data_IF_173727674689
#
_entry.id   IF_173727674689
#
_cell.length_a   1.000
_cell.length_b   1.000
_cell.length_c   1.000
_cell.angle_alpha   90.00
_cell.angle_beta   90.00
_cell.angle_gamma   90.00
#
_symmetry.space_group_name_H-M   'P 1'
#
loop_
_entity.id
_entity.type
_entity.pdbx_description
1 polymer ?
#
# COMPACT_ATOMS: atom_id res chain seq x y z
N UNK A 1 13.94 8.26 -1.83
CA UNK A 1 13.54 8.31 -0.72
C UNK A 1 11.96 7.82 0.11
N UNK A 2 11.51 7.43 0.69
CA UNK A 2 10.48 7.63 0.89
C UNK A 2 9.66 8.86 1.74
N UNK A 3 8.94 9.75 1.56
CA UNK A 3 8.27 10.77 2.55
C UNK A 3 7.92 10.37 3.51
N UNK A 4 8.77 10.91 5.21
CA UNK A 4 8.06 10.69 6.15
C UNK A 4 6.47 10.95 6.47
N UNK A 5 6.27 11.94 5.71
CA UNK A 5 4.72 12.34 6.04
C UNK A 5 3.79 11.77 5.69
N UNK A 6 4.13 10.96 4.56
CA UNK A 6 2.94 10.59 4.03
C UNK A 6 2.72 9.61 5.18
N UNK A 7 1.29 8.62 4.66
CA UNK A 7 0.35 7.53 4.95
C UNK A 7 0.93 6.57 4.37
N UNK A 8 1.18 5.25 4.32
CA UNK A 8 1.52 3.99 3.56
C UNK A 8 0.60 3.02 3.87
N UNK A 9 -0.06 2.68 2.32
CA UNK A 9 -0.11 1.43 2.18
C UNK A 9 0.15 0.27 1.57
N UNK A 10 0.34 -0.69 2.21
CA UNK A 10 1.03 -1.87 1.28
C UNK A 10 -0.10 -2.71 1.23
N UNK A 11 0.23 -3.68 0.17
CA UNK A 11 -0.92 -5.14 0.03
C UNK A 11 -0.03 -5.89 -0.66
N UNK A 12 -0.84 -6.57 -1.09
CA UNK A 12 -0.31 -8.18 -1.62
C UNK A 12 -1.54 -8.52 -3.07
N UNK A 13 -1.11 -8.13 -4.38
CA UNK A 13 -1.66 -8.44 -5.31
C UNK A 13 -1.75 -9.77 -5.99
N UNK A 14 -2.35 -10.51 -6.48
CA UNK A 14 -2.85 -11.89 -7.43
C UNK A 14 -1.55 -11.87 -7.92
N UNK A 15 -0.38 -11.92 -8.05
CA UNK A 15 0.38 -12.51 -8.75
C UNK A 15 1.93 -13.50 -8.26
N UNK A 16 2.13 -14.51 -8.84
CA UNK A 16 2.99 -15.83 -8.60
C UNK A 16 4.18 -15.16 -8.18
N UNK A 17 4.58 -13.94 -8.51
CA UNK A 17 5.52 -13.41 -8.30
C UNK A 17 5.63 -11.74 -7.21
N UNK A 18 4.39 -11.87 -7.15
CA UNK A 18 4.11 -10.74 -5.77
C UNK A 18 5.33 -11.45 -4.78
N UNK A 19 5.56 -9.93 -3.97
CA UNK A 19 6.29 -9.90 -2.60
C UNK A 19 5.35 -10.26 -1.63
N UNK A 20 5.29 -11.58 -0.60
CA UNK A 20 4.47 -11.91 0.51
C UNK A 20 4.26 -10.59 1.44
N UNK A 21 3.27 -9.78 1.94
CA UNK A 21 3.15 -8.95 2.28
C UNK A 21 3.99 -8.97 3.85
N UNK A 22 3.93 -10.35 4.47
CA UNK A 22 4.86 -10.60 5.71
C UNK A 22 6.31 -10.73 5.29
N UNK A 23 6.58 -10.90 4.68
CA UNK A 23 7.96 -10.73 4.12
C UNK A 23 8.72 -9.44 3.69
N UNK A 24 7.38 -8.50 3.28
CA UNK A 24 7.95 -6.83 3.14
C UNK A 24 7.37 -6.41 4.67
N UNK A 25 6.91 -6.03 5.39
CA UNK A 25 6.53 -6.13 6.40
C UNK A 25 7.86 -5.88 7.14
N UNK A 26 8.66 -7.21 7.65
CA UNK A 26 9.60 -7.64 8.10
C UNK A 26 10.52 -6.38 7.73
N UNK A 27 10.74 -6.05 6.43
CA UNK A 27 11.75 -5.41 5.73
C UNK A 27 11.30 -3.69 5.97
N UNK A 28 10.72 -3.44 5.97
CA UNK A 28 10.02 -1.98 6.62
C UNK A 28 10.04 -1.54 7.52
N UNK A 29 11.10 -1.67 8.04
CA UNK A 29 11.59 -0.62 9.43
C UNK A 29 11.64 0.46 10.02
N UNK A 30 11.91 1.22 8.49
CA UNK A 30 12.11 2.97 8.51
C UNK A 30 10.73 3.57 9.01
N UNK A 31 9.90 3.30 8.02
CA UNK A 31 8.27 4.08 7.84
C UNK A 31 7.36 3.16 9.15
N UNK A 32 7.96 2.43 10.33
CA UNK A 32 6.99 1.78 11.08
C UNK A 32 5.60 2.19 11.57
N UNK A 33 5.97 3.44 11.86
CA UNK A 33 4.67 4.52 12.21
C UNK A 33 3.34 5.05 11.69
N UNK A 34 3.86 5.11 10.36
CA UNK A 34 2.81 5.32 9.33
C UNK A 34 2.74 4.70 8.41
N UNK A 35 2.85 2.82 8.13
CA UNK A 35 2.65 2.03 7.30
C UNK A 35 1.48 1.12 8.06
N UNK A 36 0.77 0.33 6.92
CA UNK A 36 -0.43 -0.33 7.13
C UNK A 36 -0.24 -1.22 6.44
N UNK A 37 -0.36 -2.35 6.52
CA UNK A 37 -0.33 -3.64 5.68
C UNK A 37 -1.68 -4.40 5.53
N UNK A 38 -1.81 -5.14 3.90
CA UNK A 38 -2.79 -5.72 3.90
C UNK A 38 -2.69 -6.85 2.71
N UNK A 39 -2.97 -7.79 2.64
CA UNK A 39 -3.26 -9.10 2.39
C UNK A 39 -4.17 -9.10 0.64
N UNK A 40 -5.09 -7.93 0.67
CA UNK A 40 -5.75 -7.82 -0.10
C UNK A 40 -5.92 -6.70 -1.10
N UNK A 41 -5.57 -6.25 -2.21
CA UNK A 41 -5.53 -4.69 -2.89
C UNK A 41 -6.51 -3.87 -2.52
N UNK A 42 -8.00 -4.33 -2.71
CA UNK A 42 -8.91 -3.53 -2.70
C UNK A 42 -9.51 -3.10 -1.47
N UNK A 43 -8.95 -3.97 0.05
CA UNK A 43 -8.97 -3.64 1.03
C UNK A 43 -8.14 -2.52 1.57
N UNK A 44 -6.92 -2.36 1.25
CA UNK A 44 -5.51 -1.60 1.37
C UNK A 44 -6.35 -0.02 0.97
N UNK A 45 -6.60 -0.03 -0.77
CA UNK A 45 -7.44 1.30 -1.20
C UNK A 45 -8.50 1.83 -0.79
N UNK A 46 -9.58 1.13 -0.26
CA UNK A 46 -10.50 1.63 0.82
C UNK A 46 -10.00 2.50 1.70
N UNK A 47 -9.28 1.47 2.57
CA UNK A 47 -8.46 2.08 3.78
C UNK A 47 -7.77 2.94 3.14
N UNK A 48 -7.33 3.51 2.96
CA UNK A 48 -6.35 4.73 1.95
C UNK A 48 -7.46 5.50 1.61
N UNK A 49 -8.43 5.38 0.67
CA UNK A 49 -9.68 6.70 0.60
C UNK A 49 -10.11 6.73 1.90
N UNK A 50 -10.31 6.05 2.92
CA UNK A 50 -10.93 6.33 3.60
C UNK A 50 -10.25 7.68 4.92
N UNK A 51 -8.41 7.30 4.72
CA UNK A 51 -8.19 8.26 5.46
C UNK A 51 -7.88 9.40 4.66
N UNK A 52 -8.32 9.40 3.50
CA UNK A 52 -8.04 10.98 2.81
C UNK A 52 -9.40 12.03 2.86
N UNK A 53 -8.40 12.81 3.44
CA UNK A 53 -9.19 14.15 3.04
C UNK A 53 -9.53 14.87 2.15
N UNK A 54 -10.59 15.46 1.97
CA UNK A 54 -10.79 15.92 0.41
C UNK A 54 -9.96 16.68 0.12
N UNK A 55 -8.46 17.09 0.55
CA UNK A 55 -7.53 17.91 -0.03
C UNK A 55 -6.77 16.91 -0.17
N UNK A 56 -6.36 16.07 -0.19
CA UNK A 56 -4.87 15.00 -0.12
C UNK A 56 -5.37 13.96 -1.11
N UNK A 57 -4.30 13.78 -1.57
CA UNK A 57 -3.36 12.79 -3.06
C UNK A 57 -3.34 11.48 -2.50
N UNK A 58 -3.96 10.63 -3.13
CA UNK A 58 -3.86 9.05 -2.97
C UNK A 58 -3.16 8.27 -4.27
N UNK A 59 -1.44 8.19 -3.93
CA UNK A 59 -1.06 7.63 -4.93
C UNK A 59 -0.46 6.03 -4.76
N UNK A 60 -1.15 5.66 -5.79
CA UNK A 60 -1.42 4.16 -5.97
C UNK A 60 -0.02 4.20 -6.76
N UNK A 61 0.75 3.01 -6.58
CA UNK A 61 2.26 3.00 -7.53
C UNK A 61 2.84 1.48 -7.16
N UNK A 62 3.86 0.80 -8.01
CA UNK A 62 4.60 -0.14 -8.18
C UNK A 62 4.57 -1.17 -8.44
N UNK A 63 2.99 -1.79 -9.20
CA UNK A 63 2.64 -2.84 -10.35
C UNK A 63 1.55 -2.45 -11.38
N UNK A 64 1.73 -2.65 -12.49
CA UNK A 64 0.39 -2.91 -13.34
C UNK A 64 -0.77 -3.91 -12.66
N UNK A 65 -0.04 -4.94 -12.18
CA UNK A 65 -1.20 -5.68 -11.18
C UNK A 65 -1.82 -5.75 -10.28
N UNK A 66 -0.76 -4.71 -9.78
CA UNK A 66 -1.64 -4.23 -8.66
C UNK A 66 -2.91 -2.84 -9.30
N UNK A 67 -2.41 -2.11 -10.03
CA UNK A 67 -3.59 -1.08 -10.74
C UNK A 67 -4.33 -1.58 -11.36
N UNK A 68 -4.30 -2.87 -11.98
CA UNK A 68 -5.54 -3.69 -12.81
C UNK A 68 -6.70 -4.43 -11.61
N UNK A 69 -6.19 -4.69 -10.27
CA UNK A 69 -6.64 -4.87 -9.52
C UNK A 69 -7.71 -3.77 -8.46
N UNK A 70 -7.43 -2.62 -9.49
CA UNK A 70 -8.34 -1.35 -8.68
C UNK A 70 -9.21 -0.72 -9.45
N UNK A 71 -8.99 -1.06 -10.91
CA UNK A 71 -9.75 -0.50 -12.11
C UNK A 71 -10.10 -1.46 -12.67
#
# INVERSE_FOLDING_TARGET
MFPLEWEYFFTEFKNNRSTKIDVFKEKVKLIKNKSHFFSDTLEAFEAAQKLNNKEDMLLVFGSFFLLEEII
#
